data_IF_459524191685
#
_entry.id   IF_459524191685
#
_cell.length_a   1.000
_cell.length_b   1.000
_cell.length_c   1.000
_cell.angle_alpha   90.00
_cell.angle_beta   90.00
_cell.angle_gamma   90.00
#
_symmetry.space_group_name_H-M   'P 1'
#
loop_
_entity.id
_entity.type
_entity.pdbx_description
1 polymer ?
#
# COMPACT_ATOMS: atom_id res chain seq x y z
N UNK A 1 13.80 -21.48 -13.26
CA UNK A 1 13.80 -20.07 -13.63
C UNK A 1 13.57 -19.39 -12.55
N UNK A 2 15.13 -18.58 -12.00
CA UNK A 2 15.00 -18.61 -10.53
C UNK A 2 14.60 -16.79 -10.91
N UNK A 3 13.46 -16.34 -10.69
CA UNK A 3 13.40 -14.78 -10.93
C UNK A 3 14.39 -14.04 -9.52
N UNK A 4 15.62 -13.75 -9.96
CA UNK A 4 15.92 -12.87 -8.49
C UNK A 4 15.27 -11.56 -8.76
N UNK A 5 14.14 -11.14 -7.97
CA UNK A 5 13.97 -9.59 -7.79
C UNK A 5 14.41 -8.97 -6.64
N UNK A 6 15.66 -8.52 -8.07
CA UNK A 6 16.32 -7.09 -7.57
C UNK A 6 15.58 -6.40 -7.09
N UNK A 7 15.30 -5.63 -5.97
CA UNK A 7 14.67 -4.34 -5.08
C UNK A 7 15.65 -3.25 -5.30
N UNK A 8 16.02 -2.40 -6.87
CA UNK A 8 16.52 -1.14 -6.30
C UNK A 8 16.06 -0.48 -5.76
N UNK A 9 16.56 -0.45 -5.17
CA UNK A 9 16.19 0.40 -3.72
C UNK A 9 16.97 2.15 -3.86
N UNK A 10 17.26 2.07 -5.33
CA UNK A 10 17.40 3.97 -5.06
C UNK A 10 16.43 4.28 -6.65
N UNK A 11 15.37 3.22 -7.10
CA UNK A 11 14.15 3.88 -8.17
C UNK A 11 13.76 4.78 -7.38
N UNK A 12 13.46 6.13 -7.51
CA UNK A 12 12.23 7.41 -7.41
C UNK A 12 11.16 6.36 -7.76
N UNK A 13 10.24 6.44 -6.95
CA UNK A 13 8.58 5.70 -7.09
C UNK A 13 8.05 6.71 -7.74
N UNK A 14 7.85 6.28 -9.25
CA UNK A 14 6.40 6.95 -10.32
C UNK A 14 4.92 6.53 -8.78
N UNK A 15 4.95 7.52 -8.18
CA UNK A 15 3.25 7.60 -7.27
C UNK A 15 2.66 7.02 -8.11
N UNK A 16 2.23 7.90 -9.34
CA UNK A 16 1.13 7.90 -9.79
C UNK A 16 1.00 6.32 -10.35
N UNK A 17 1.92 5.90 -11.41
CA UNK A 17 2.12 4.75 -12.52
C UNK A 17 2.07 3.64 -10.68
N UNK A 18 2.50 3.63 -10.09
CA UNK A 18 2.28 2.43 -8.69
C UNK A 18 0.66 2.59 -8.26
N UNK A 19 -0.11 3.73 -7.85
CA UNK A 19 -1.27 4.07 -7.54
C UNK A 19 -2.35 3.96 -9.06
N UNK A 20 -1.98 3.24 -9.84
CA UNK A 20 -2.79 3.36 -11.26
C UNK A 20 -2.71 1.64 -11.13
N UNK A 21 -1.35 1.28 -10.90
CA UNK A 21 -1.08 -0.38 -10.34
C UNK A 21 -2.01 -1.11 -9.44
N UNK A 22 -1.89 -0.21 -7.80
CA UNK A 22 -2.91 -0.57 -7.11
C UNK A 22 -4.17 -0.73 -7.42
N UNK A 23 -4.62 0.20 -7.71
CA UNK A 23 -6.25 0.60 -8.32
C UNK A 23 -6.62 -0.71 -9.25
N UNK A 24 -5.92 -1.00 -10.48
CA UNK A 24 -6.15 -2.11 -11.61
C UNK A 24 -5.67 -3.44 -10.34
N UNK A 25 -5.15 -3.64 -9.85
CA UNK A 25 -5.05 -4.78 -9.18
C UNK A 25 -5.89 -5.52 -8.01
N UNK A 26 -6.58 -4.24 -7.59
CA UNK A 26 -7.57 -4.25 -6.89
C UNK A 26 -9.08 -4.97 -7.34
N UNK A 27 -8.93 -3.81 -8.26
CA UNK A 27 -10.60 -4.20 -9.20
C UNK A 27 -10.23 -5.86 -10.13
N UNK A 28 -8.92 -5.87 -10.48
CA UNK A 28 -8.75 -7.24 -11.23
C UNK A 28 -9.10 -8.64 -10.04
N UNK A 29 -9.21 -8.22 -8.76
CA UNK A 29 -9.52 -9.20 -7.61
C UNK A 29 -10.84 -9.00 -7.29
N UNK A 30 -11.74 -8.06 -7.85
CA UNK A 30 -13.20 -8.16 -8.01
C UNK A 30 -13.50 -6.77 -6.28
N UNK A 31 -12.23 -6.16 -6.06
CA UNK A 31 -12.50 -5.25 -4.96
C UNK A 31 -12.68 -3.84 -5.48
N UNK A 32 -13.41 -2.86 -4.77
CA UNK A 32 -13.46 -1.70 -5.26
C UNK A 32 -13.09 -0.66 -3.50
N UNK A 33 -11.95 -0.54 -3.31
CA UNK A 33 -11.40 0.41 -2.08
C UNK A 33 -11.69 1.69 -2.08
N UNK A 34 -12.18 2.32 -1.32
CA UNK A 34 -12.55 3.61 -0.61
C UNK A 34 -11.59 4.71 -1.24
N UNK A 35 -11.95 6.39 -1.25
CA UNK A 35 -11.05 7.06 -1.37
C UNK A 35 -9.90 7.38 -0.10
N UNK A 36 -10.58 6.83 0.78
CA UNK A 36 -9.51 6.56 2.36
C UNK A 36 -8.29 5.33 2.14
N UNK A 37 -9.27 4.24 1.63
CA UNK A 37 -7.92 3.17 1.89
C UNK A 37 -7.04 3.43 0.66
N UNK A 38 -7.38 4.39 -0.93
CA UNK A 38 -6.69 4.54 -1.73
C UNK A 38 -5.67 5.71 -1.68
N UNK A 39 -6.01 6.50 -0.97
CA UNK A 39 -5.01 7.54 0.01
C UNK A 39 -4.37 7.26 0.95
N UNK A 40 -4.43 6.43 2.18
CA UNK A 40 -3.61 5.29 2.40
C UNK A 40 -2.50 4.80 1.74
N UNK A 41 -2.74 4.51 0.68
CA UNK A 41 -1.33 3.24 -0.04
C UNK A 41 -1.07 4.77 -0.56
N UNK A 42 -1.21 5.79 -1.32
CA UNK A 42 -0.58 6.69 -1.84
C UNK A 42 0.66 7.22 -0.70
N UNK A 43 -0.04 7.45 0.32
CA UNK A 43 0.88 8.32 1.48
C UNK A 43 1.86 7.22 1.58
N UNK A 44 1.86 5.84 1.35
CA UNK A 44 3.32 4.86 2.11
C UNK A 44 3.76 4.78 0.77
N UNK A 45 3.33 4.72 -0.83
CA UNK A 45 4.24 5.43 -1.97
C UNK A 45 5.15 6.56 -1.69
N UNK A 46 4.59 7.15 -1.36
CA UNK A 46 5.19 8.63 -0.66
C UNK A 46 6.29 8.81 0.42
N UNK A 47 6.60 7.93 1.13
CA UNK A 47 7.28 7.50 2.38
C UNK A 47 6.62 8.73 3.23
N UNK A 48 5.36 9.62 3.48
CA UNK A 48 4.98 10.37 4.59
C UNK A 48 3.70 9.25 4.92
N UNK A 49 3.94 8.01 4.90
CA UNK A 49 3.32 7.53 6.25
C UNK A 49 4.00 5.61 5.83
N UNK A 50 4.31 5.46 7.46
CA UNK A 50 4.85 4.09 7.30
C UNK A 50 3.74 3.21 7.41
N UNK A 51 4.41 2.10 6.71
CA UNK A 51 3.71 0.43 6.67
C UNK A 51 2.67 0.13 8.15
N UNK A 52 4.14 0.44 9.40
CA UNK A 52 3.05 0.14 10.39
C UNK A 52 2.10 1.42 10.87
N UNK A 53 2.67 2.62 11.01
CA UNK A 53 1.61 3.36 10.85
C UNK A 53 -0.13 3.16 10.39
N UNK A 54 0.14 3.03 9.53
CA UNK A 54 -0.83 2.43 8.27
C UNK A 54 -1.80 1.32 8.67
N UNK A 55 -1.01 0.40 9.30
CA UNK A 55 -2.18 -0.53 9.95
C UNK A 55 -2.03 0.09 11.25
N UNK A 56 -2.11 0.77 11.87
CA UNK A 56 -2.22 1.70 12.94
C UNK A 56 -3.45 2.46 13.13
N UNK A 57 -3.43 2.90 11.92
CA UNK A 57 -4.60 3.68 11.49
C UNK A 57 -5.85 2.70 11.10
N UNK A 58 -5.82 1.55 10.68
CA UNK A 58 -6.57 0.77 10.18
C UNK A 58 -6.84 -0.06 11.48
N UNK A 59 -6.03 -0.18 12.29
CA UNK A 59 -6.64 -1.12 13.82
C UNK A 59 -7.78 -0.42 14.26
N UNK A 60 -7.06 1.11 14.41
CA UNK A 60 -7.83 2.26 15.59
C UNK A 60 -9.19 2.32 14.66
N UNK A 61 -9.65 2.48 13.26
CA UNK A 61 -10.86 3.02 12.97
C UNK A 61 -11.49 1.55 12.60
N UNK A 62 -11.00 0.45 12.54
CA UNK A 62 -12.15 -0.99 12.84
C UNK A 62 -11.90 -1.72 14.18
N UNK A 63 -11.43 -0.96 15.45
CA UNK A 63 -11.20 -1.64 16.67
C UNK A 63 -10.68 -2.67 16.73
N UNK A 64 -10.02 -3.26 16.05
CA UNK A 64 -8.66 -4.52 16.43
C UNK A 64 -7.80 -4.08 16.71
N UNK A 65 -7.15 -4.89 17.57
CA UNK A 65 -5.69 -5.04 18.10
C UNK A 65 -4.69 -5.17 16.87
N UNK A 66 -4.04 -4.12 17.28
CA UNK A 66 -2.33 -4.56 16.13
C UNK A 66 -1.69 -5.96 16.45
N UNK A 67 -1.40 -6.76 15.70
CA UNK A 67 -0.82 -8.29 15.83
C UNK A 67 0.55 -7.82 15.30
N UNK A 68 1.17 -8.09 16.25
CA UNK A 68 2.55 -7.94 16.63
C UNK A 68 2.83 -9.13 15.88
N UNK A 69 3.97 -9.16 14.87
CA UNK A 69 4.27 -10.07 14.06
C UNK A 69 5.97 -10.63 14.84
#
# INVERSE_FOLDING_TARGET
MSIKTEHDTARTIDVEQEMALVEKGQQLAGHFPDAEALGRARRILEGTLSPEDARAEVAAKHGFPLRQR
#
